data_IF_134106723307
#
_entry.id   IF_134106723307
#
_cell.length_a   1.000
_cell.length_b   1.000
_cell.length_c   1.000
_cell.angle_alpha   90.00
_cell.angle_beta   90.00
_cell.angle_gamma   90.00
#
_symmetry.space_group_name_H-M   'P 1'
#
loop_
_entity.id
_entity.type
_entity.pdbx_description
1 polymer ?
#
# COMPACT_ATOMS: atom_id res chain seq x y z
N UNK A 1 -23.39 10.75 -6.17
CA UNK A 1 -22.22 10.46 -5.28
C UNK A 1 -21.04 11.38 -5.63
N UNK A 2 -20.49 12.03 -4.61
CA UNK A 2 -19.37 12.96 -4.79
C UNK A 2 -18.05 12.43 -4.21
N UNK A 3 -16.94 12.86 -4.82
CA UNK A 3 -15.62 12.44 -4.39
C UNK A 3 -14.61 12.57 -5.51
N UNK A 4 -13.38 12.14 -5.25
CA UNK A 4 -12.35 12.24 -6.28
C UNK A 4 -11.82 10.91 -6.79
N UNK A 5 -11.17 10.98 -7.93
CA UNK A 5 -10.60 9.82 -8.59
C UNK A 5 -9.08 9.82 -8.60
N UNK A 6 -8.53 8.64 -8.39
CA UNK A 6 -7.09 8.42 -8.42
C UNK A 6 -6.88 7.48 -9.61
N UNK A 7 -6.15 7.95 -10.61
CA UNK A 7 -5.88 7.17 -11.80
C UNK A 7 -4.93 6.01 -11.49
N UNK A 8 -5.37 5.12 -10.61
CA UNK A 8 -4.58 3.96 -10.21
C UNK A 8 -5.47 2.74 -9.98
N UNK A 9 -5.08 1.63 -10.59
CA UNK A 9 -5.80 0.37 -10.48
C UNK A 9 -5.27 -0.43 -9.29
N UNK A 10 -6.15 -1.20 -8.63
CA UNK A 10 -5.72 -2.02 -7.50
C UNK A 10 -4.60 -2.95 -8.01
N UNK A 11 -3.56 -3.10 -7.21
CA UNK A 11 -2.40 -3.89 -7.61
C UNK A 11 -2.55 -5.39 -7.72
N UNK A 12 -3.57 -5.93 -7.09
CA UNK A 12 -3.81 -7.36 -7.10
C UNK A 12 -5.22 -7.64 -7.59
N UNK A 13 -5.39 -8.61 -8.50
CA UNK A 13 -6.72 -8.95 -9.03
C UNK A 13 -7.64 -9.55 -7.98
N UNK A 14 -7.06 -10.09 -6.92
CA UNK A 14 -7.85 -10.68 -5.85
C UNK A 14 -8.28 -9.68 -4.80
N UNK A 15 -7.94 -8.41 -5.03
CA UNK A 15 -8.29 -7.36 -4.10
C UNK A 15 -9.75 -6.96 -4.21
N UNK A 16 -10.35 -6.51 -3.08
CA UNK A 16 -11.75 -6.07 -2.99
C UNK A 16 -12.12 -5.04 -4.06
N UNK A 17 -13.29 -5.18 -4.65
CA UNK A 17 -13.73 -4.22 -5.66
C UNK A 17 -14.38 -2.97 -5.05
N UNK A 18 -14.83 -3.10 -3.80
CA UNK A 18 -15.47 -2.02 -3.07
C UNK A 18 -15.13 -2.15 -1.58
N UNK A 19 -14.74 -1.03 -0.98
CA UNK A 19 -14.39 -1.02 0.44
C UNK A 19 -15.23 0.01 1.19
N UNK A 20 -16.34 -0.44 1.76
CA UNK A 20 -17.25 0.41 2.53
C UNK A 20 -16.67 0.68 3.92
N UNK A 21 -16.76 1.94 4.35
CA UNK A 21 -16.24 2.37 5.64
C UNK A 21 -14.75 2.10 5.63
N UNK A 22 -14.04 2.89 4.83
CA UNK A 22 -12.60 2.76 4.68
C UNK A 22 -11.79 3.40 5.80
N UNK A 23 -10.56 2.93 5.93
CA UNK A 23 -9.60 3.40 6.91
C UNK A 23 -8.26 3.42 6.18
N UNK A 24 -8.10 4.44 5.33
CA UNK A 24 -6.94 4.65 4.47
C UNK A 24 -5.57 4.86 5.11
N UNK A 25 -4.61 4.06 4.64
CA UNK A 25 -3.23 4.13 5.11
C UNK A 25 -2.42 4.80 4.03
N UNK A 26 -2.13 6.08 4.24
CA UNK A 26 -1.35 6.86 3.28
C UNK A 26 0.13 6.69 3.59
N UNK A 27 0.85 6.00 2.71
CA UNK A 27 2.27 5.76 2.93
C UNK A 27 3.15 6.44 1.89
N UNK A 28 4.42 6.58 2.22
CA UNK A 28 5.42 7.15 1.32
C UNK A 28 6.66 6.29 1.51
N UNK A 29 6.43 4.99 1.61
CA UNK A 29 7.50 4.04 1.80
C UNK A 29 7.35 2.79 0.93
N UNK A 30 8.48 2.25 0.47
CA UNK A 30 8.46 1.05 -0.37
C UNK A 30 7.92 -0.18 0.35
N UNK A 31 7.13 -0.95 -0.38
CA UNK A 31 6.59 -2.21 0.12
C UNK A 31 7.13 -3.20 -0.91
N UNK A 32 8.43 -3.45 -0.82
CA UNK A 32 9.13 -4.33 -1.74
C UNK A 32 10.16 -5.16 -1.03
N UNK A 33 10.76 -6.07 -1.78
CA UNK A 33 11.82 -6.91 -1.28
C UNK A 33 13.07 -6.44 -2.01
N UNK A 34 14.12 -6.16 -1.25
CA UNK A 34 15.36 -5.73 -1.86
C UNK A 34 15.94 -6.97 -2.52
N UNK A 35 16.11 -6.90 -3.83
CA UNK A 35 16.65 -8.01 -4.62
C UNK A 35 18.08 -7.68 -5.05
N UNK A 36 19.07 -8.01 -4.19
CA UNK A 36 20.48 -7.76 -4.48
C UNK A 36 21.02 -8.65 -5.57
N UNK A 37 21.71 -8.03 -6.52
CA UNK A 37 22.30 -8.78 -7.62
C UNK A 37 23.39 -9.67 -7.05
N UNK A 38 23.28 -10.95 -7.38
CA UNK A 38 24.20 -11.99 -6.94
C UNK A 38 25.66 -11.59 -7.19
N UNK A 39 26.55 -12.06 -6.30
CA UNK A 39 27.99 -11.78 -6.41
C UNK A 39 28.82 -12.65 -5.46
N UNK A 40 28.45 -13.93 -5.33
CA UNK A 40 29.20 -14.81 -4.44
C UNK A 40 30.67 -14.97 -4.81
N UNK A 41 31.38 -15.73 -3.98
CA UNK A 41 32.82 -15.96 -4.08
C UNK A 41 33.37 -14.68 -3.45
N UNK A 42 33.03 -13.56 -4.08
CA UNK A 42 33.42 -12.24 -3.60
C UNK A 42 32.44 -11.84 -2.50
N UNK A 43 31.44 -12.69 -2.26
CA UNK A 43 30.43 -12.46 -1.24
C UNK A 43 30.59 -13.45 -0.08
N UNK A 44 31.73 -13.36 0.60
CA UNK A 44 32.06 -14.20 1.75
C UNK A 44 32.17 -15.70 1.44
N UNK A 45 32.53 -16.46 2.48
CA UNK A 45 32.67 -17.91 2.38
C UNK A 45 31.29 -18.55 2.25
N UNK A 46 30.41 -18.22 3.20
CA UNK A 46 29.05 -18.75 3.24
C UNK A 46 28.19 -18.29 2.06
N UNK A 47 27.69 -19.25 1.26
CA UNK A 47 26.84 -19.05 0.07
C UNK A 47 25.42 -18.58 0.43
N UNK A 48 24.88 -19.16 1.50
CA UNK A 48 23.54 -18.86 2.00
C UNK A 48 23.27 -17.36 2.20
N UNK A 49 24.31 -16.54 2.06
CA UNK A 49 24.21 -15.10 2.24
C UNK A 49 23.03 -14.44 1.52
N UNK A 50 23.07 -14.47 0.19
CA UNK A 50 22.01 -13.90 -0.63
C UNK A 50 20.70 -14.61 -0.28
N UNK A 51 20.79 -15.92 -0.10
CA UNK A 51 19.63 -16.75 0.23
C UNK A 51 18.94 -16.42 1.54
N UNK A 52 19.71 -16.02 2.56
CA UNK A 52 19.11 -15.69 3.85
C UNK A 52 18.72 -14.22 3.98
N UNK A 53 19.28 -13.38 3.12
CA UNK A 53 18.94 -11.97 3.13
C UNK A 53 17.55 -11.81 2.53
N UNK A 54 17.21 -12.68 1.58
CA UNK A 54 15.90 -12.63 0.95
C UNK A 54 14.92 -13.17 1.98
N UNK A 55 15.39 -14.14 2.76
CA UNK A 55 14.56 -14.72 3.79
C UNK A 55 14.31 -13.59 4.79
N UNK A 56 15.33 -12.74 4.96
CA UNK A 56 15.26 -11.59 5.85
C UNK A 56 14.16 -10.68 5.31
N UNK A 57 14.44 -10.08 4.15
CA UNK A 57 13.51 -9.19 3.48
C UNK A 57 12.10 -9.75 3.43
N UNK A 58 11.99 -11.05 3.16
CA UNK A 58 10.70 -11.71 3.07
C UNK A 58 9.84 -11.49 4.31
N UNK A 59 10.33 -11.96 5.46
CA UNK A 59 9.60 -11.83 6.72
C UNK A 59 9.40 -10.39 7.18
N UNK A 60 10.36 -9.52 6.87
CA UNK A 60 10.27 -8.11 7.22
C UNK A 60 9.16 -7.43 6.42
N UNK A 61 9.04 -7.80 5.14
CA UNK A 61 8.00 -7.24 4.28
C UNK A 61 6.64 -7.76 4.73
N UNK A 62 6.58 -9.04 5.08
CA UNK A 62 5.32 -9.63 5.54
C UNK A 62 4.89 -8.98 6.85
N UNK A 63 5.86 -8.70 7.72
CA UNK A 63 5.58 -8.07 9.00
C UNK A 63 5.06 -6.64 8.81
N UNK A 64 5.64 -5.91 7.87
CA UNK A 64 5.19 -4.54 7.61
C UNK A 64 3.73 -4.54 7.17
N UNK A 65 3.33 -5.59 6.46
CA UNK A 65 1.96 -5.72 6.00
C UNK A 65 1.07 -6.09 7.18
N UNK A 66 1.61 -6.92 8.07
CA UNK A 66 0.88 -7.33 9.26
C UNK A 66 0.65 -6.15 10.19
N UNK A 67 1.68 -5.31 10.33
CA UNK A 67 1.60 -4.13 11.18
C UNK A 67 0.51 -3.19 10.68
N UNK A 68 0.40 -3.08 9.36
CA UNK A 68 -0.61 -2.24 8.74
C UNK A 68 -2.00 -2.69 9.18
N UNK A 69 -2.28 -3.98 9.02
CA UNK A 69 -3.58 -4.52 9.39
C UNK A 69 -3.89 -4.38 10.88
N UNK A 70 -2.87 -4.55 11.73
CA UNK A 70 -3.01 -4.42 13.19
C UNK A 70 -3.03 -2.94 13.55
N UNK A 71 -3.75 -2.18 12.73
CA UNK A 71 -3.89 -0.74 12.87
C UNK A 71 -5.24 -0.37 12.23
N UNK A 72 -5.97 -1.40 11.81
CA UNK A 72 -7.29 -1.22 11.23
C UNK A 72 -7.40 -0.81 9.77
N UNK A 73 -6.28 -0.41 9.17
CA UNK A 73 -6.25 0.01 7.77
C UNK A 73 -6.74 -1.11 6.87
N UNK A 74 -7.64 -0.76 5.96
CA UNK A 74 -8.21 -1.71 5.01
C UNK A 74 -7.96 -1.21 3.58
N UNK A 75 -7.22 -0.11 3.49
CA UNK A 75 -6.88 0.50 2.22
C UNK A 75 -5.51 1.15 2.33
N UNK A 76 -4.66 0.88 1.33
CA UNK A 76 -3.32 1.45 1.30
C UNK A 76 -3.07 2.23 0.03
N UNK A 77 -2.63 3.47 0.20
CA UNK A 77 -2.35 4.33 -0.93
C UNK A 77 -0.93 4.85 -0.74
N UNK A 78 -0.01 4.20 -1.44
CA UNK A 78 1.40 4.58 -1.35
C UNK A 78 1.89 5.38 -2.54
N UNK A 79 2.86 6.23 -2.24
CA UNK A 79 3.49 7.11 -3.21
C UNK A 79 4.63 6.31 -3.86
N UNK A 80 5.11 5.31 -3.11
CA UNK A 80 6.18 4.43 -3.55
C UNK A 80 5.57 3.19 -4.20
N UNK A 81 6.42 2.20 -4.48
CA UNK A 81 5.94 0.98 -5.11
C UNK A 81 5.56 -0.17 -4.20
N UNK A 82 4.88 -1.15 -4.81
CA UNK A 82 4.44 -2.36 -4.13
C UNK A 82 4.88 -3.58 -4.95
N UNK A 83 5.72 -4.42 -4.33
CA UNK A 83 6.27 -5.67 -4.89
C UNK A 83 5.15 -6.69 -5.09
N UNK A 84 5.41 -7.70 -5.92
CA UNK A 84 4.41 -8.76 -6.13
C UNK A 84 4.17 -9.58 -4.87
N UNK A 85 5.21 -9.73 -4.05
CA UNK A 85 5.13 -10.46 -2.79
C UNK A 85 4.21 -9.64 -1.89
N UNK A 86 4.40 -8.32 -1.95
CA UNK A 86 3.62 -7.38 -1.18
C UNK A 86 2.17 -7.48 -1.61
N UNK A 87 1.92 -7.27 -2.89
CA UNK A 87 0.57 -7.35 -3.44
C UNK A 87 -0.10 -8.62 -2.96
N UNK A 88 0.66 -9.71 -2.95
CA UNK A 88 0.15 -10.99 -2.53
C UNK A 88 -0.34 -10.95 -1.10
N UNK A 89 0.55 -10.54 -0.20
CA UNK A 89 0.24 -10.46 1.22
C UNK A 89 -0.89 -9.49 1.57
N UNK A 90 -0.88 -8.32 0.93
CA UNK A 90 -1.92 -7.32 1.15
C UNK A 90 -3.25 -7.93 0.76
N UNK A 91 -3.25 -8.58 -0.40
CA UNK A 91 -4.44 -9.24 -0.92
C UNK A 91 -4.87 -10.34 0.07
N UNK A 92 -3.90 -10.91 0.76
CA UNK A 92 -4.18 -11.95 1.73
C UNK A 92 -4.85 -11.33 2.96
N UNK A 93 -4.58 -10.05 3.20
CA UNK A 93 -5.17 -9.37 4.35
C UNK A 93 -6.44 -8.59 3.97
N UNK A 94 -6.81 -8.65 2.69
CA UNK A 94 -8.00 -7.95 2.24
C UNK A 94 -7.87 -6.43 2.13
N UNK A 95 -6.64 -5.93 2.09
CA UNK A 95 -6.39 -4.50 1.97
C UNK A 95 -6.26 -4.07 0.50
N UNK A 96 -7.04 -3.05 0.14
CA UNK A 96 -7.07 -2.46 -1.20
C UNK A 96 -5.81 -1.61 -1.35
N UNK A 97 -5.04 -1.82 -2.40
CA UNK A 97 -3.84 -1.01 -2.54
C UNK A 97 -3.52 -0.51 -3.92
N UNK A 98 -2.92 0.67 -3.96
CA UNK A 98 -2.47 1.34 -5.21
C UNK A 98 -1.09 1.86 -4.92
N UNK A 99 -0.22 1.78 -5.91
CA UNK A 99 1.16 2.21 -5.74
C UNK A 99 1.55 3.31 -6.69
N UNK A 100 2.69 3.93 -6.39
CA UNK A 100 3.25 5.02 -7.20
C UNK A 100 2.20 6.08 -7.45
N UNK A 101 1.53 6.51 -6.38
CA UNK A 101 0.50 7.52 -6.50
C UNK A 101 1.11 8.91 -6.61
N UNK A 102 0.62 9.66 -7.59
CA UNK A 102 1.08 11.02 -7.88
C UNK A 102 1.16 11.86 -6.62
N UNK A 103 2.29 12.56 -6.48
CA UNK A 103 2.56 13.42 -5.33
C UNK A 103 1.42 14.38 -5.05
N UNK A 104 0.93 15.03 -6.11
CA UNK A 104 -0.17 15.97 -5.96
C UNK A 104 -1.34 15.27 -5.30
N UNK A 105 -1.70 14.10 -5.84
CA UNK A 105 -2.82 13.31 -5.33
C UNK A 105 -2.68 12.90 -3.88
N UNK A 106 -1.46 12.57 -3.46
CA UNK A 106 -1.19 12.17 -2.08
C UNK A 106 -1.61 13.26 -1.10
N UNK A 107 -1.31 14.51 -1.43
CA UNK A 107 -1.69 15.63 -0.58
C UNK A 107 -3.17 15.90 -0.68
N UNK A 108 -3.71 15.81 -1.89
CA UNK A 108 -5.13 16.03 -2.10
C UNK A 108 -5.90 15.08 -1.19
N UNK A 109 -5.45 13.83 -1.17
CA UNK A 109 -6.06 12.79 -0.35
C UNK A 109 -5.79 12.98 1.14
N UNK A 110 -4.62 13.55 1.45
CA UNK A 110 -4.24 13.81 2.83
C UNK A 110 -5.30 14.71 3.46
N UNK A 111 -5.43 15.91 2.91
CA UNK A 111 -6.39 16.89 3.38
C UNK A 111 -7.75 16.68 2.74
N UNK A 112 -8.38 15.56 3.09
CA UNK A 112 -9.70 15.21 2.58
C UNK A 112 -10.18 13.93 3.25
N UNK A 113 -9.30 13.32 4.03
CA UNK A 113 -9.59 12.08 4.76
C UNK A 113 -9.01 12.21 6.16
N UNK A 114 -8.09 13.18 6.29
CA UNK A 114 -7.43 13.44 7.55
C UNK A 114 -6.11 12.69 7.66
N UNK A 115 -6.02 11.58 6.92
CA UNK A 115 -4.85 10.71 6.90
C UNK A 115 -3.51 11.44 6.88
N UNK A 116 -2.53 10.84 7.56
CA UNK A 116 -1.18 11.37 7.63
C UNK A 116 -0.22 10.46 6.87
N UNK A 117 0.56 11.06 5.98
CA UNK A 117 1.53 10.36 5.15
C UNK A 117 2.64 9.73 6.00
N UNK A 118 2.73 8.40 5.96
CA UNK A 118 3.73 7.68 6.74
C UNK A 118 4.96 7.27 5.93
N UNK A 119 6.12 7.79 6.32
CA UNK A 119 7.38 7.48 5.64
C UNK A 119 8.09 6.32 6.31
N UNK A 120 7.62 5.95 7.49
CA UNK A 120 8.19 4.85 8.26
C UNK A 120 7.05 3.95 8.72
N UNK A 121 6.89 2.81 8.05
CA UNK A 121 5.84 1.85 8.38
C UNK A 121 5.69 1.57 9.87
N UNK A 122 6.81 1.37 10.56
CA UNK A 122 6.78 1.09 11.99
C UNK A 122 6.20 2.21 12.83
N UNK A 123 6.66 3.43 12.58
CA UNK A 123 6.20 4.61 13.32
C UNK A 123 4.77 4.99 12.95
N UNK A 124 3.89 4.00 12.83
CA UNK A 124 2.49 4.23 12.47
C UNK A 124 1.52 3.69 13.53
N UNK A 125 0.33 4.28 13.56
CA UNK A 125 -0.73 3.89 14.49
C UNK A 125 -2.08 4.17 13.85
N UNK A 126 -3.15 3.72 14.50
CA UNK A 126 -4.51 3.90 13.99
C UNK A 126 -4.90 5.37 13.79
N UNK A 127 -4.14 6.27 14.41
CA UNK A 127 -4.39 7.70 14.32
C UNK A 127 -3.92 8.28 12.99
N UNK A 128 -2.89 7.66 12.41
CA UNK A 128 -2.33 8.11 11.14
C UNK A 128 -3.27 7.89 9.94
N UNK A 129 -4.25 7.00 10.12
CA UNK A 129 -5.21 6.66 9.06
C UNK A 129 -6.19 7.74 8.63
N UNK A 130 -6.76 7.54 7.45
CA UNK A 130 -7.73 8.48 6.92
C UNK A 130 -9.09 7.85 6.79
N UNK A 131 -10.13 8.66 6.95
CA UNK A 131 -11.49 8.15 6.86
C UNK A 131 -12.12 8.48 5.52
N UNK A 132 -12.97 7.57 5.05
CA UNK A 132 -13.67 7.72 3.79
C UNK A 132 -14.87 6.79 3.80
N UNK A 133 -15.94 7.22 3.15
CA UNK A 133 -17.16 6.43 3.10
C UNK A 133 -17.00 5.21 2.19
N UNK A 134 -16.63 5.46 0.94
CA UNK A 134 -16.46 4.38 -0.02
C UNK A 134 -15.27 4.51 -0.97
N UNK A 135 -14.28 3.64 -0.76
CA UNK A 135 -13.08 3.57 -1.59
C UNK A 135 -13.37 2.38 -2.50
N UNK A 136 -13.48 2.62 -3.79
CA UNK A 136 -13.78 1.53 -4.71
C UNK A 136 -13.10 1.65 -6.08
N UNK A 137 -13.10 0.55 -6.81
CA UNK A 137 -12.49 0.53 -8.11
C UNK A 137 -13.55 0.74 -9.16
N UNK A 138 -13.35 1.75 -9.97
CA UNK A 138 -14.28 2.08 -11.03
C UNK A 138 -13.62 1.94 -12.39
N UNK A 139 -14.40 1.59 -13.40
CA UNK A 139 -13.85 1.42 -14.74
C UNK A 139 -14.18 2.62 -15.61
N UNK A 140 -13.14 3.38 -15.97
CA UNK A 140 -13.30 4.56 -16.80
C UNK A 140 -13.10 4.17 -18.27
N UNK A 141 -14.07 3.43 -18.80
CA UNK A 141 -14.01 2.99 -20.18
C UNK A 141 -12.95 1.93 -20.40
N UNK A 142 -11.78 2.37 -20.86
CA UNK A 142 -10.65 1.48 -21.13
C UNK A 142 -10.01 0.95 -19.84
N UNK A 143 -9.51 1.89 -19.05
CA UNK A 143 -8.82 1.58 -17.80
C UNK A 143 -9.69 1.50 -16.55
N UNK A 144 -9.07 1.05 -15.47
CA UNK A 144 -9.71 0.93 -14.18
C UNK A 144 -8.99 1.89 -13.25
N UNK A 145 -9.74 2.61 -12.42
CA UNK A 145 -9.16 3.57 -11.49
C UNK A 145 -9.81 3.43 -10.14
N UNK A 146 -9.25 4.08 -9.13
CA UNK A 146 -9.83 4.02 -7.81
C UNK A 146 -10.57 5.33 -7.49
N UNK A 147 -11.78 5.19 -6.97
CA UNK A 147 -12.65 6.31 -6.60
C UNK A 147 -12.72 6.44 -5.09
N UNK A 148 -12.76 7.67 -4.61
CA UNK A 148 -12.83 7.91 -3.17
C UNK A 148 -14.01 8.83 -2.83
N UNK A 149 -14.83 8.40 -1.88
CA UNK A 149 -15.97 9.19 -1.43
C UNK A 149 -15.86 9.33 0.07
N UNK A 150 -16.40 10.41 0.62
CA UNK A 150 -16.38 10.60 2.06
C UNK A 150 -15.25 11.45 2.60
N UNK A 151 -15.55 12.09 3.73
CA UNK A 151 -14.63 12.98 4.45
C UNK A 151 -14.26 14.25 3.66
N UNK A 152 -14.83 14.40 2.47
CA UNK A 152 -14.58 15.56 1.62
C UNK A 152 -15.43 16.76 2.06
N UNK A 153 -16.74 16.58 2.12
CA UNK A 153 -17.65 17.65 2.52
C UNK A 153 -19.01 17.10 2.98
N UNK A 154 -20.08 17.84 2.69
CA UNK A 154 -21.46 17.50 3.05
C UNK A 154 -21.75 17.76 4.53
#
# INVERSE_FOLDING_TARGET
MNGIIVDKEKVHPGMPDVVKDAKIALLDAPLEIKKPEFDTNLRIEDPSMIQKFLAQEENMLREMVDKIKSVGANVVITQKGIDDMAQHYLSRAGIYAVRRVKKSDMDKLAKATGASIVSTIDEISSSDLGTAERVEQVKVGEDYMTFVTGSKNHHHHHH
#
